data_IF_676458611431
#
_entry.id   IF_676458611431
#
_cell.length_a   1.000
_cell.length_b   1.000
_cell.length_c   1.000
_cell.angle_alpha   90.00
_cell.angle_beta   90.00
_cell.angle_gamma   90.00
#
_symmetry.space_group_name_H-M   'P 1'
#
loop_
_entity.id
_entity.type
_entity.pdbx_description
1 polymer ?
#
# COMPACT_ATOMS: atom_id res chain seq x y z
N UNK A 1 -56.31 -1.57 -34.25
CA UNK A 1 -56.20 -3.10 -35.34
C UNK A 1 -54.79 -3.86 -35.00
N UNK A 2 -55.06 -4.38 -33.38
CA UNK A 2 -55.22 -6.12 -33.75
C UNK A 2 -53.76 -6.70 -34.90
N UNK A 3 -53.14 -7.17 -33.41
CA UNK A 3 -52.29 -8.70 -33.50
C UNK A 3 -51.86 -8.46 -32.07
N UNK A 4 -52.45 -8.96 -30.79
CA UNK A 4 -52.48 -10.47 -30.99
C UNK A 4 -51.38 -11.78 -30.78
N UNK A 5 -51.09 -12.36 -29.35
CA UNK A 5 -50.70 -13.48 -28.86
C UNK A 5 -49.27 -14.30 -29.76
N UNK A 6 -48.20 -14.71 -29.05
CA UNK A 6 -48.22 -15.64 -28.73
C UNK A 6 -47.16 -15.69 -27.75
N UNK A 7 -47.79 -16.60 -26.59
CA UNK A 7 -47.10 -16.90 -25.13
C UNK A 7 -45.83 -17.88 -25.26
N UNK A 8 -45.12 -17.64 -24.36
CA UNK A 8 -43.76 -18.27 -24.35
C UNK A 8 -43.41 -18.54 -23.29
N UNK A 9 -44.17 -19.47 -22.64
CA UNK A 9 -43.71 -20.44 -21.54
C UNK A 9 -42.82 -20.63 -21.18
N UNK A 10 -41.71 -19.33 -19.89
CA UNK A 10 -40.07 -19.91 -19.72
C UNK A 10 -39.89 -19.68 -18.29
N UNK A 11 -40.54 -20.93 -17.90
CA UNK A 11 -40.05 -21.55 -16.29
C UNK A 11 -38.80 -21.69 -16.70
N UNK A 12 -37.85 -20.35 -15.58
CA UNK A 12 -36.86 -20.11 -15.61
C UNK A 12 -36.14 -21.45 -14.23
N UNK A 13 -36.11 -22.64 -14.36
CA UNK A 13 -35.61 -23.59 -13.02
C UNK A 13 -34.28 -22.60 -12.48
N UNK A 14 -34.68 -22.24 -11.12
CA UNK A 14 -33.09 -21.73 -10.37
C UNK A 14 -32.66 -22.77 -10.62
N UNK A 15 -31.59 -23.36 -11.00
CA UNK A 15 -30.20 -24.27 -10.78
C UNK A 15 -29.71 -23.19 -9.76
N UNK A 16 -29.36 -23.97 -8.97
CA UNK A 16 -28.50 -23.55 -8.18
C UNK A 16 -26.88 -23.82 -8.62
N UNK A 17 -26.12 -22.99 -8.60
CA UNK A 17 -25.32 -22.94 -9.13
C UNK A 17 -24.21 -23.50 -7.52
N UNK A 18 -23.56 -24.65 -7.78
CA UNK A 18 -23.02 -25.07 -6.99
C UNK A 18 -22.27 -23.68 -6.36
N UNK A 19 -21.86 -22.69 -5.41
CA UNK A 19 -20.76 -21.89 -5.47
C UNK A 19 -19.81 -22.33 -5.70
N UNK A 20 -18.40 -22.24 -6.14
CA UNK A 20 -17.29 -22.67 -6.43
C UNK A 20 -16.41 -22.60 -4.89
N UNK A 21 -16.04 -23.86 -4.34
CA UNK A 21 -15.34 -24.08 -3.58
C UNK A 21 -14.27 -22.69 -3.12
N UNK A 22 -14.79 -21.94 -1.82
CA UNK A 22 -13.93 -20.62 -1.62
C UNK A 22 -12.21 -20.99 -1.53
N UNK A 23 -11.58 -19.80 -2.69
CA UNK A 23 -11.07 -20.27 -2.95
C UNK A 23 -9.72 -21.09 -1.98
N UNK A 24 -8.35 -21.55 -1.66
CA UNK A 24 -7.87 -22.18 -0.81
C UNK A 24 -7.74 -21.28 0.08
N UNK A 25 -8.45 -20.90 1.56
CA UNK A 25 -7.55 -20.30 2.04
C UNK A 25 -5.88 -20.83 2.33
N UNK A 26 -5.10 -19.73 2.38
CA UNK A 26 -3.61 -19.82 2.25
C UNK A 26 -2.97 -20.89 2.94
N UNK A 27 -2.26 -21.75 3.36
CA UNK A 27 -1.40 -22.40 4.00
C UNK A 27 -1.12 -22.00 5.04
N UNK A 28 -1.07 -22.18 6.49
CA UNK A 28 -0.58 -21.55 7.43
C UNK A 28 1.23 -21.15 7.27
N UNK A 29 2.09 -22.00 6.29
CA UNK A 29 2.84 -21.93 5.93
C UNK A 29 3.01 -20.81 5.04
N UNK A 30 2.27 -20.67 3.80
CA UNK A 30 2.14 -19.69 2.92
C UNK A 30 2.09 -18.00 3.60
N UNK A 31 0.83 -18.21 4.55
CA UNK A 31 1.03 -17.02 5.37
C UNK A 31 2.26 -16.35 6.04
N UNK A 32 2.85 -17.44 6.62
CA UNK A 32 3.96 -17.20 7.62
C UNK A 32 5.03 -16.73 5.98
N UNK A 33 4.98 -17.02 5.58
CA UNK A 33 5.76 -16.54 4.37
C UNK A 33 6.46 -15.42 3.69
N UNK A 34 4.66 -15.17 3.72
CA UNK A 34 4.30 -13.95 3.21
C UNK A 34 4.66 -13.28 3.78
N UNK A 35 4.00 -13.28 5.31
CA UNK A 35 4.26 -12.41 6.50
C UNK A 35 5.91 -12.04 6.29
N UNK A 36 6.90 -13.42 6.94
CA UNK A 36 8.37 -13.09 6.49
C UNK A 36 8.71 -11.86 5.36
N UNK A 37 8.13 -12.44 4.03
CA UNK A 37 8.68 -11.28 2.87
C UNK A 37 8.32 -10.22 3.05
N UNK A 38 7.24 -9.87 3.26
CA UNK A 38 6.43 -8.23 3.34
C UNK A 38 7.05 -7.27 4.28
N UNK A 39 7.43 -8.36 5.58
CA UNK A 39 7.91 -7.45 6.65
C UNK A 39 9.86 -7.25 6.20
N UNK A 40 9.98 -7.75 5.43
CA UNK A 40 11.55 -7.65 5.33
C UNK A 40 11.77 -6.69 4.09
N UNK A 41 10.80 -6.83 3.60
CA UNK A 41 11.00 -5.41 2.29
C UNK A 41 10.52 -4.15 2.86
N UNK A 42 9.52 -4.35 4.08
CA UNK A 42 9.13 -3.01 4.39
C UNK A 42 10.11 -1.98 5.12
N UNK A 43 10.95 -3.70 6.17
CA UNK A 43 12.28 -2.63 6.83
C UNK A 43 13.52 -2.22 5.76
N UNK A 44 13.63 -2.26 4.73
CA UNK A 44 14.13 -2.42 3.82
C UNK A 44 14.02 -0.71 3.04
N UNK A 45 12.72 -0.89 3.03
CA UNK A 45 12.58 0.25 2.55
C UNK A 45 12.03 1.36 3.71
N UNK A 46 12.30 1.13 4.70
CA UNK A 46 12.06 2.26 5.95
C UNK A 46 13.41 2.73 6.05
N UNK A 47 14.51 1.97 6.10
CA UNK A 47 16.23 2.09 6.15
C UNK A 47 16.11 3.06 4.83
N UNK A 48 15.63 2.55 3.91
CA UNK A 48 16.24 3.68 2.54
C UNK A 48 15.72 5.00 2.84
N UNK A 49 14.38 5.16 3.39
CA UNK A 49 13.59 6.31 3.86
C UNK A 49 14.84 7.10 4.49
N UNK A 50 14.71 6.59 5.83
CA UNK A 50 15.28 7.22 6.86
C UNK A 50 17.09 7.60 6.42
N UNK A 51 17.76 6.81 5.59
CA UNK A 51 19.15 7.38 5.39
C UNK A 51 18.99 8.35 4.18
N UNK A 52 17.72 8.64 3.47
CA UNK A 52 17.21 9.64 2.70
C UNK A 52 17.09 11.08 3.20
N UNK A 53 15.89 10.74 4.47
CA UNK A 53 15.68 12.23 5.24
C UNK A 53 16.66 12.37 6.71
N UNK A 54 17.08 11.64 7.55
CA UNK A 54 18.16 11.99 8.56
C UNK A 54 19.78 11.99 8.45
N UNK A 55 19.68 12.84 7.26
CA UNK A 55 21.22 13.03 7.04
C UNK A 55 21.62 14.84 7.28
N UNK A 56 22.06 15.17 8.20
CA UNK A 56 22.63 16.94 8.17
C UNK A 56 23.34 17.35 6.78
N UNK A 57 22.26 17.87 6.24
CA UNK A 57 22.14 18.72 5.23
C UNK A 57 23.40 19.94 4.78
N UNK A 58 24.06 20.08 5.69
CA UNK A 58 25.08 20.92 5.48
C UNK A 58 24.48 22.49 5.32
N UNK A 59 25.24 23.22 4.77
CA UNK A 59 25.24 25.01 4.56
C UNK A 59 25.01 25.07 3.37
N UNK A 60 25.15 24.30 2.25
CA UNK A 60 25.45 24.23 0.84
C UNK A 60 23.53 24.63 0.11
N UNK A 61 23.05 25.44 -0.31
CA UNK A 61 21.45 25.41 -0.15
C UNK A 61 21.47 24.00 -1.69
N UNK A 62 22.16 24.03 -2.50
CA UNK A 62 22.56 23.48 -3.71
C UNK A 62 22.18 21.94 -2.48
N UNK A 63 22.94 21.53 -1.84
CA UNK A 63 23.15 20.39 -1.28
C UNK A 63 21.61 20.05 -0.58
N UNK A 64 21.32 20.84 0.12
CA UNK A 64 20.10 20.80 0.48
C UNK A 64 18.72 20.52 -0.22
N UNK A 65 18.63 21.37 -1.25
CA UNK A 65 18.35 20.80 -2.37
C UNK A 65 18.09 19.40 -2.89
N UNK A 66 19.44 18.92 -2.88
CA UNK A 66 19.46 17.53 -3.79
C UNK A 66 19.04 16.45 -2.58
N UNK A 67 19.54 16.84 -1.19
CA UNK A 67 19.12 15.96 -0.19
C UNK A 67 17.21 15.87 -0.32
N UNK A 68 16.28 16.87 -0.04
CA UNK A 68 15.28 16.97 -0.18
C UNK A 68 14.72 16.42 -1.43
N UNK A 69 15.22 16.14 -2.50
CA UNK A 69 14.98 15.60 -3.77
C UNK A 69 15.36 14.06 -3.19
N UNK A 70 15.96 13.55 -2.70
CA UNK A 70 16.48 12.01 -2.28
C UNK A 70 15.39 11.44 -1.42
N UNK A 71 14.94 12.20 -0.31
CA UNK A 71 14.19 12.26 0.31
C UNK A 71 12.50 11.75 -0.31
N UNK A 72 12.12 12.54 -1.18
CA UNK A 72 10.85 12.58 -2.03
C UNK A 72 11.10 11.39 -2.99
N UNK A 73 11.88 10.75 -3.38
CA UNK A 73 12.77 10.04 -4.17
C UNK A 73 12.51 8.51 -3.36
N UNK A 74 12.70 8.48 -2.20
CA UNK A 74 12.93 7.27 -1.64
C UNK A 74 11.00 6.75 -1.09
N UNK A 75 10.06 8.14 -0.82
CA UNK A 75 9.23 7.80 -0.85
C UNK A 75 8.71 7.28 -1.92
N UNK A 76 8.42 7.72 -2.97
CA UNK A 76 7.94 7.49 -4.35
C UNK A 76 8.27 5.81 -4.77
N UNK A 77 9.73 5.84 -4.66
CA UNK A 77 10.19 3.91 -4.61
C UNK A 77 9.39 3.26 -3.46
N UNK A 78 10.29 3.52 -2.40
CA UNK A 78 9.24 2.69 -1.66
C UNK A 78 7.93 2.56 -1.69
N UNK A 79 7.07 3.43 -1.90
CA UNK A 79 5.73 3.47 -2.33
C UNK A 79 5.58 1.82 -3.30
N UNK A 80 6.13 2.60 -4.10
CA UNK A 80 6.33 1.49 -5.26
C UNK A 80 6.10 -0.06 -5.57
N UNK A 81 7.47 -0.08 -4.68
CA UNK A 81 8.23 -0.99 -4.00
C UNK A 81 6.99 -2.17 -3.42
N UNK A 82 6.77 -1.22 -2.47
CA UNK A 82 5.75 -2.39 -0.72
C UNK A 82 4.30 -2.45 -1.89
N UNK A 83 3.75 -1.95 -2.66
CA UNK A 83 2.47 -2.27 -3.73
C UNK A 83 2.61 -3.64 -4.38
N UNK A 84 4.19 -3.68 -5.05
CA UNK A 84 4.14 -4.53 -6.03
C UNK A 84 4.59 -5.61 -4.99
N UNK A 85 5.41 -5.47 -3.78
CA UNK A 85 5.40 -6.66 -3.10
C UNK A 85 3.54 -7.53 -2.37
N UNK A 86 3.21 -6.46 -2.49
CA UNK A 86 1.80 -6.68 -1.37
C UNK A 86 1.06 -7.63 -2.80
N UNK A 87 1.07 -7.23 -3.93
CA UNK A 87 0.50 -8.29 -5.57
C UNK A 87 1.21 -8.74 -5.52
N UNK A 88 2.55 -9.05 -5.23
CA UNK A 88 3.19 -10.54 -5.35
C UNK A 88 2.80 -11.53 -4.16
N UNK A 89 2.34 -11.08 -2.87
CA UNK A 89 2.22 -12.15 -1.72
C UNK A 89 0.76 -12.02 -1.19
N UNK A 90 -0.05 -12.39 -2.02
CA UNK A 90 -1.38 -12.63 -1.53
C UNK A 90 -1.53 -13.18 -0.61
N UNK A 91 -1.22 -14.30 0.29
CA UNK A 91 -1.02 -14.70 1.60
C UNK A 91 -0.72 -13.61 2.57
N UNK A 92 -0.03 -12.62 2.88
CA UNK A 92 -0.45 -11.78 3.98
C UNK A 92 -1.19 -11.24 4.59
N UNK A 93 -0.83 -11.49 6.05
CA UNK A 93 -2.05 -10.54 7.01
C UNK A 93 -2.48 -9.93 6.09
N UNK A 94 -4.02 -9.64 6.61
CA UNK A 94 -5.08 -8.60 6.32
C UNK A 94 -4.59 -7.16 6.40
N UNK A 95 -4.60 -7.36 8.10
CA UNK A 95 -4.06 -6.36 8.93
C UNK A 95 -2.67 -5.31 8.47
N UNK A 96 -1.90 -6.31 7.96
CA UNK A 96 -0.04 -6.18 7.20
C UNK A 96 -0.45 -5.10 6.09
N UNK A 97 -1.07 -5.65 5.31
CA UNK A 97 -1.49 -5.97 4.09
C UNK A 97 -2.23 -4.07 3.84
N UNK A 98 -3.09 -3.99 4.57
CA UNK A 98 -4.16 -3.13 5.54
C UNK A 98 -3.47 -1.79 5.93
N UNK A 99 -2.13 -2.48 6.72
CA UNK A 99 -1.26 -1.07 7.10
C UNK A 99 0.03 -0.65 6.07
N UNK A 100 0.14 -1.97 5.16
CA UNK A 100 1.34 -1.08 4.06
C UNK A 100 0.63 -0.31 3.00
N UNK A 101 -0.88 -0.68 2.62
CA UNK A 101 -1.61 0.19 1.72
C UNK A 101 -1.52 1.66 2.17
N UNK A 102 -1.88 1.68 3.60
CA UNK A 102 -2.39 2.77 4.57
C UNK A 102 -0.44 3.55 4.08
N UNK A 103 0.28 3.08 4.20
CA UNK A 103 1.76 3.93 4.38
C UNK A 103 2.05 4.38 3.09
N UNK A 104 1.83 3.35 2.38
CA UNK A 104 2.50 3.74 0.72
C UNK A 104 1.02 4.69 0.22
N UNK A 105 -0.12 5.20 0.15
CA UNK A 105 -0.97 5.85 0.22
C UNK A 105 -0.33 7.32 0.94
N UNK A 106 0.32 7.89 2.23
CA UNK A 106 0.58 8.47 2.81
C UNK A 106 1.89 8.68 2.19
N UNK A 107 2.95 8.15 2.01
CA UNK A 107 4.09 8.40 1.05
C UNK A 107 3.85 8.73 -0.35
N UNK A 108 2.54 8.47 -0.87
CA UNK A 108 2.36 8.94 -2.06
C UNK A 108 2.00 10.51 -2.40
N UNK A 109 0.94 10.76 -0.63
CA UNK A 109 0.35 12.04 -0.75
C UNK A 109 1.36 13.20 -0.18
N UNK A 110 2.27 12.62 0.39
CA UNK A 110 3.82 13.82 0.86
C UNK A 110 4.49 13.47 -0.35
N UNK A 111 4.55 13.07 -1.25
CA UNK A 111 5.62 13.30 -2.47
C UNK A 111 4.66 14.33 -3.00
N UNK A 112 3.29 14.00 -3.52
CA UNK A 112 2.60 15.06 -4.62
C UNK A 112 2.74 16.76 -3.57
N UNK A 113 2.48 16.58 -2.24
CA UNK A 113 2.71 17.54 -1.42
C UNK A 113 3.71 18.51 -1.86
N UNK A 114 5.27 17.64 -1.55
CA UNK A 114 6.70 18.43 -2.17
C UNK A 114 6.35 19.01 -2.95
N UNK A 115 6.02 17.96 -4.16
CA UNK A 115 5.94 18.92 -5.81
C UNK A 115 5.01 19.75 -5.91
N UNK A 116 3.72 20.20 -5.21
CA UNK A 116 3.25 21.67 -4.91
C UNK A 116 3.78 22.38 -4.20
N UNK A 117 4.97 22.04 -3.61
CA UNK A 117 5.78 23.00 -2.78
C UNK A 117 5.08 23.03 -1.39
N UNK A 118 3.97 22.58 -0.94
CA UNK A 118 3.31 23.01 0.57
C UNK A 118 4.28 23.12 1.28
N UNK A 119 4.03 24.35 2.62
CA UNK A 119 4.85 24.26 3.62
C UNK A 119 4.57 23.27 5.05
N UNK A 120 6.23 22.75 4.92
CA UNK A 120 5.95 21.70 5.97
C UNK A 120 4.70 21.33 7.03
N UNK A 121 4.50 23.26 7.68
CA UNK A 121 3.42 22.60 8.97
C UNK A 121 2.47 22.46 8.34
N UNK A 122 1.95 22.10 7.16
CA UNK A 122 0.44 21.70 6.83
C UNK A 122 0.40 20.20 6.40
N UNK A 123 2.20 19.98 5.80
CA UNK A 123 2.50 18.67 5.47
C UNK A 123 2.08 17.38 7.32
N UNK A 124 2.94 18.26 8.25
CA UNK A 124 2.73 17.47 9.42
C UNK A 124 1.76 16.45 10.12
N UNK A 125 0.29 16.49 9.85
CA UNK A 125 -0.47 15.84 9.78
C UNK A 125 -0.44 14.53 8.90
N UNK A 126 0.19 14.55 7.88
CA UNK A 126 0.27 13.49 7.35
C UNK A 126 1.81 12.67 7.41
N UNK A 127 2.85 13.55 8.17
CA UNK A 127 4.16 12.97 8.09
C UNK A 127 3.53 12.14 9.82
N UNK A 128 2.98 12.77 10.35
CA UNK A 128 2.92 12.04 11.89
C UNK A 128 1.79 10.83 11.64
N UNK A 129 0.80 11.16 10.56
CA UNK A 129 0.16 9.45 10.29
C UNK A 129 1.14 8.67 9.90
N UNK A 130 1.54 8.84 8.81
CA UNK A 130 2.83 8.09 8.49
C UNK A 130 4.07 7.55 9.67
N UNK A 131 4.22 8.30 10.52
CA UNK A 131 4.78 7.85 11.88
C UNK A 131 4.02 6.59 12.57
N UNK A 132 2.77 7.28 12.68
CA UNK A 132 1.54 6.38 13.47
C UNK A 132 1.50 4.71 12.95
N UNK A 133 1.73 4.49 11.55
CA UNK A 133 1.46 4.10 10.73
C UNK A 133 2.40 3.23 10.66
N UNK A 134 3.63 3.62 10.70
CA UNK A 134 4.95 2.99 10.51
C UNK A 134 5.13 1.68 11.94
N UNK A 135 4.67 2.47 13.28
CA UNK A 135 4.75 2.18 14.32
C UNK A 135 3.96 0.54 14.35
N UNK A 136 2.67 0.99 13.41
CA UNK A 136 1.81 -0.12 13.75
C UNK A 136 2.65 -1.46 12.57
N UNK A 137 2.90 -0.92 11.62
CA UNK A 137 3.38 -2.29 10.74
C UNK A 137 4.85 -2.75 11.37
N UNK A 138 5.67 -1.83 12.41
CA UNK A 138 6.76 -2.69 13.41
C UNK A 138 5.94 -3.45 14.36
N UNK A 139 4.78 -3.10 15.03
CA UNK A 139 4.25 -4.04 15.83
C UNK A 139 3.56 -5.42 15.29
N UNK A 140 2.90 -5.09 14.00
CA UNK A 140 2.32 -6.75 13.35
C UNK A 140 3.74 -7.61 12.40
N UNK A 141 4.99 -7.06 12.50
CA UNK A 141 6.24 -7.70 11.76
C UNK A 141 6.94 -8.20 12.97
N UNK A 142 6.56 -7.71 14.22
CA UNK A 142 7.33 -8.61 15.52
C UNK A 142 6.97 -10.38 15.26
#
# INVERSE_FOLDING_TARGET
>A
MFVVLLIGLLITLAVAIPKPPTAPAYSAQQIADAKKKVCAEYQKVHTAIKASTGRDMGADPTAQQVYGLTGRQALLAGSEHLRTVLSSEPATPEEIATAIRKLTGLFQELTIDYLNSMPDSDMEPTVHAADETTLAIEGLCK
#
